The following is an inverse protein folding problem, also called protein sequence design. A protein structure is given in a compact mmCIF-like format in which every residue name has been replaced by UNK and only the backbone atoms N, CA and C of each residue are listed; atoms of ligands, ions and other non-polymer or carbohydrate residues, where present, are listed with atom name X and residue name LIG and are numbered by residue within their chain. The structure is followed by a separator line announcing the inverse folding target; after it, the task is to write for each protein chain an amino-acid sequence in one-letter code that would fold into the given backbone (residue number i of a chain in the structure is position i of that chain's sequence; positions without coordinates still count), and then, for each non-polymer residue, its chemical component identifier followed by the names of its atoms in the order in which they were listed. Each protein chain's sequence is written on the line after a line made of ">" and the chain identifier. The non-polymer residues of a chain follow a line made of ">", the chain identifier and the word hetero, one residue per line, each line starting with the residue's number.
data_IF_783079705794
#
_entry.id   IF_783079705794
#
_cell.length_a   1.000
_cell.length_b   1.000
_cell.length_c   1.000
_cell.angle_alpha   90.00
_cell.angle_beta   90.00
_cell.angle_gamma   90.00
#
_symmetry.space_group_name_H-M   'P 1'
#
loop_
_entity.id
_entity.type
_entity.pdbx_description
1 polymer ?
#
# COMPACT_ATOMS: atom_id res chain seq x y z
N UNK A 1 1.48 3.38 -3.84
CA UNK A 1 1.98 2.10 -3.34
C UNK A 1 3.65 1.90 -4.40
N UNK A 2 4.05 1.43 -3.24
CA UNK A 2 5.75 1.31 -4.18
C UNK A 2 6.51 1.60 -2.83
N UNK A 3 7.51 0.36 -2.41
CA UNK A 3 8.57 0.19 -1.38
C UNK A 3 10.14 0.24 -1.91
N UNK A 4 10.71 0.91 -1.97
CA UNK A 4 12.41 0.69 -1.70
C UNK A 4 13.22 1.28 -1.27
N UNK A 5 14.48 0.92 -0.74
CA UNK A 5 15.02 1.31 0.17
C UNK A 5 16.96 2.25 -0.36
N UNK A 6 17.15 3.12 0.71
CA UNK A 6 17.86 4.23 1.03
C UNK A 6 19.09 4.28 0.95
N UNK A 7 19.70 5.13 1.02
CA UNK A 7 21.03 5.73 0.00
C UNK A 7 22.19 5.29 0.95
N UNK A 8 23.36 5.15 1.09
CA UNK A 8 24.45 4.85 1.78
C UNK A 8 25.20 6.13 2.44
N UNK A 9 25.42 5.95 3.79
CA UNK A 9 26.48 6.80 4.33
C UNK A 9 28.08 6.16 4.70
N UNK A 10 28.69 6.96 4.91
CA UNK A 10 30.61 7.04 5.11
C UNK A 10 31.01 6.38 6.47
N UNK A 11 31.37 5.04 6.38
CA UNK A 11 32.31 5.21 7.62
C UNK A 11 33.47 6.46 8.18
N UNK A 12 33.71 6.08 9.58
CA UNK A 12 34.69 6.80 10.31
C UNK A 12 34.93 6.13 11.30
N UNK A 13 36.38 6.28 12.09
CA UNK A 13 36.93 5.26 12.64
C UNK A 13 37.06 4.99 13.88
N UNK A 14 37.57 3.74 14.25
CA UNK A 14 37.70 3.77 15.84
C UNK A 14 39.12 4.53 16.42
N UNK A 15 39.13 5.22 17.93
CA UNK A 15 39.79 4.60 18.59
C UNK A 15 40.05 4.45 20.22
N UNK A 16 40.52 4.00 21.12
CA UNK A 16 40.18 3.29 22.21
C UNK A 16 41.26 4.39 23.08
N UNK A 17 40.61 3.58 24.92
CA UNK A 17 41.47 3.63 25.61
C UNK A 17 40.90 4.11 27.39
N UNK A 18 40.43 3.13 28.01
CA UNK A 18 40.99 3.50 29.23
C UNK A 18 40.36 2.24 30.31
N UNK A 19 41.45 1.23 30.79
CA UNK A 19 41.44 1.12 32.13
C UNK A 19 40.66 -0.56 32.58
N UNK A 20 41.29 -1.31 32.66
CA UNK A 20 40.14 -2.36 33.90
C UNK A 20 39.86 -2.11 35.08
N UNK A 21 39.07 -3.10 35.53
CA UNK A 21 38.48 -3.29 37.15
C UNK A 21 38.92 -4.53 37.04
N UNK A 22 39.22 -5.25 38.61
CA UNK A 22 39.69 -6.27 39.03
C UNK A 22 38.55 -7.64 39.00
N UNK A 23 39.45 -8.99 39.35
CA UNK A 23 38.48 -9.80 38.28
C UNK A 23 37.85 -10.28 40.02
N UNK A 24 36.76 -10.86 40.46
CA UNK A 24 36.48 -12.23 41.90
C UNK A 24 36.22 -13.12 40.97
N UNK A 25 36.86 -14.03 41.64
CA UNK A 25 36.06 -15.22 41.99
C UNK A 25 35.73 -16.43 41.05
N UNK A 26 37.06 -18.03 40.33
CA UNK A 26 36.36 -18.51 39.97
C UNK A 26 35.42 -19.44 40.79
N UNK A 27 33.83 -19.30 40.01
CA UNK A 27 33.00 -20.80 40.59
C UNK A 27 33.03 -21.46 39.44
N UNK A 28 33.11 -22.79 39.76
CA UNK A 28 33.03 -23.80 39.30
C UNK A 28 32.12 -24.26 38.32
N UNK A 29 32.72 -24.91 36.81
CA UNK A 29 31.78 -25.16 35.51
C UNK A 29 31.10 -26.54 35.91
N UNK A 30 29.72 -26.00 35.73
CA UNK A 30 29.17 -27.40 35.64
C UNK A 30 28.90 -27.81 34.18
N UNK A 31 28.87 -29.66 34.06
CA UNK A 31 29.00 -29.84 32.54
C UNK A 31 27.58 -29.46 31.73
N UNK A 32 28.27 -28.91 30.29
CA UNK A 32 27.27 -28.77 29.00
C UNK A 32 26.48 -30.14 29.16
N UNK A 33 24.94 -29.68 29.31
CA UNK A 33 23.81 -30.62 28.64
C UNK A 33 24.00 -30.21 27.24
N UNK A 34 24.16 -31.13 26.61
CA UNK A 34 23.71 -31.13 24.69
C UNK A 34 22.15 -31.12 24.60
N UNK A 35 21.97 -30.05 23.30
CA UNK A 35 20.83 -29.50 23.12
C UNK A 35 20.20 -30.61 22.08
N UNK A 36 18.49 -31.16 22.63
CA UNK A 36 18.03 -31.61 21.61
C UNK A 36 18.24 -31.25 20.47
N UNK A 37 18.42 -31.93 18.93
CA UNK A 37 18.09 -31.52 17.97
C UNK A 37 16.62 -30.82 17.57
N UNK A 38 16.73 -29.49 16.51
CA UNK A 38 15.78 -28.42 15.96
C UNK A 38 15.03 -29.88 15.09
N UNK A 39 13.89 -30.25 15.68
CA UNK A 39 12.83 -30.59 15.17
C UNK A 39 11.85 -29.52 13.73
N UNK A 40 11.77 -29.83 12.95
CA UNK A 40 11.24 -29.02 11.94
C UNK A 40 9.96 -28.14 12.38
N UNK A 41 9.94 -26.99 11.57
CA UNK A 41 9.04 -25.71 11.90
C UNK A 41 7.54 -26.71 11.12
N UNK A 42 6.47 -26.49 12.05
CA UNK A 42 5.30 -26.79 11.70
C UNK A 42 4.72 -25.65 10.58
N UNK A 43 4.49 -26.08 9.14
CA UNK A 43 3.65 -25.49 8.52
C UNK A 43 2.37 -24.55 9.34
N UNK A 44 2.21 -23.79 9.19
CA UNK A 44 0.58 -23.45 9.28
C UNK A 44 -0.49 -23.61 8.79
N UNK A 45 -1.60 -24.15 9.57
CA UNK A 45 -2.75 -24.64 9.79
C UNK A 45 -3.48 -24.63 8.53
N UNK A 46 -3.69 -23.53 7.77
CA UNK A 46 -4.31 -23.20 6.78
C UNK A 46 -4.35 -23.83 5.01
N UNK A 47 -3.80 -24.72 5.30
CA UNK A 47 -3.59 -25.85 4.34
C UNK A 47 -4.46 -27.04 4.66
N UNK A 48 -5.41 -27.23 4.09
CA UNK A 48 -6.48 -28.33 4.36
C UNK A 48 -5.83 -29.28 2.82
N UNK A 49 -5.55 -30.39 3.59
CA UNK A 49 -5.33 -31.45 3.08
C UNK A 49 -5.98 -31.87 1.91
N UNK A 50 -5.04 -31.61 0.69
CA UNK A 50 -5.85 -32.15 -0.64
C UNK A 50 -5.99 -33.10 -0.94
N UNK A 51 -7.34 -34.80 -1.18
CA UNK A 51 -7.42 -35.77 -1.87
C UNK A 51 -6.36 -36.25 -2.24
N UNK A 52 -4.91 -36.97 -2.50
CA UNK A 52 -4.24 -37.90 -3.51
C UNK A 52 -5.76 -38.09 -4.75
N UNK A 53 -6.15 -37.58 -5.66
CA UNK A 53 -6.69 -37.66 -6.76
C UNK A 53 -6.13 -38.72 -7.76
N UNK A 54 -5.72 -40.16 -7.99
CA UNK A 54 -5.61 -41.09 -8.69
C UNK A 54 -5.41 -40.08 -9.82
N UNK A 55 -4.95 -39.79 -10.79
CA UNK A 55 -5.35 -39.63 -12.53
C UNK A 55 -5.29 -41.20 -13.21
N UNK A 56 -6.12 -41.06 -13.32
CA UNK A 56 -6.50 -42.51 -14.61
C UNK A 56 -7.30 -41.60 -15.38
N UNK A 57 -7.05 -41.95 -16.98
CA UNK A 57 -7.63 -41.70 -18.24
C UNK A 57 -7.28 -40.69 -19.19
N UNK A 58 -6.54 -41.03 -19.81
CA UNK A 58 -6.23 -40.48 -21.42
C UNK A 58 -7.69 -39.93 -21.96
N UNK A 59 -7.74 -38.58 -22.15
CA UNK A 59 -9.11 -38.39 -22.89
C UNK A 59 -8.37 -37.01 -23.79
N UNK A 60 -8.36 -37.78 -25.32
CA UNK A 60 -7.82 -36.68 -26.29
C UNK A 60 -8.59 -35.50 -26.38
N UNK A 61 -7.32 -34.12 -26.24
CA UNK A 61 -7.91 -33.00 -26.27
C UNK A 61 -8.14 -32.55 -27.83
N UNK A 62 -9.55 -32.30 -28.33
CA UNK A 62 -9.89 -31.45 -29.61
C UNK A 62 -9.31 -30.44 -29.89
N UNK A 63 -8.71 -29.68 -30.49
CA UNK A 63 -7.58 -28.09 -30.63
C UNK A 63 -9.48 -27.49 -31.69
N UNK A 64 -9.86 -26.53 -30.57
CA UNK A 64 -10.61 -25.74 -31.70
C UNK A 64 -11.63 -24.56 -30.59
N UNK A 65 -11.18 -23.65 -29.96
CA UNK A 65 -11.79 -23.13 -29.08
C UNK A 65 -11.15 -22.48 -28.30
N UNK A 66 -10.63 -21.36 -28.17
CA UNK A 66 -9.53 -20.76 -27.38
C UNK A 66 -11.05 -19.98 -26.07
N UNK A 67 -11.38 -20.89 -25.57
CA UNK A 67 -12.22 -20.28 -24.59
C UNK A 67 -11.07 -19.48 -24.16
N UNK A 68 -11.51 -17.87 -24.32
CA UNK A 68 -10.49 -17.16 -22.98
C UNK A 68 -11.32 -16.75 -21.48
N UNK A 69 -11.45 -18.18 -20.97
CA UNK A 69 -11.81 -18.69 -19.89
C UNK A 69 -11.04 -18.80 -18.63
N UNK A 70 -11.04 -17.71 -17.98
CA UNK A 70 -9.83 -17.36 -16.52
C UNK A 70 -10.13 -19.22 -16.53
N UNK A 71 -8.75 -19.43 -15.80
CA UNK A 71 -8.31 -20.98 -15.19
C UNK A 71 -9.48 -20.92 -14.14
N UNK A 72 -9.97 -22.65 -14.52
CA UNK A 72 -11.12 -22.42 -13.29
C UNK A 72 -10.93 -23.09 -11.80
N UNK A 73 -9.28 -22.80 -11.70
CA UNK A 73 -8.87 -22.41 -9.96
C UNK A 73 -8.92 -21.47 -9.57
N UNK A 74 -8.72 -20.07 -10.47
CA UNK A 74 -8.92 -18.59 -10.64
C UNK A 74 -9.78 -18.45 -10.65
N UNK A 75 -11.10 -18.61 -11.23
CA UNK A 75 -12.58 -18.27 -11.33
C UNK A 75 -13.05 -19.05 -9.90
N UNK A 76 -12.72 -19.86 -9.38
CA UNK A 76 -13.37 -20.76 -8.04
C UNK A 76 -12.80 -19.44 -7.16
N UNK A 77 -11.43 -19.02 -7.29
CA UNK A 77 -10.75 -17.95 -6.36
C UNK A 77 -11.95 -16.69 -6.14
N UNK A 78 -12.02 -15.80 -7.24
CA UNK A 78 -12.44 -14.88 -7.24
C UNK A 78 -14.28 -14.95 -7.21
N UNK A 79 -14.95 -16.37 -7.39
CA UNK A 79 -15.93 -16.52 -6.19
C UNK A 79 -15.74 -16.81 -4.84
N UNK A 80 -14.89 -16.70 -4.36
CA UNK A 80 -14.10 -17.11 -3.08
C UNK A 80 -14.27 -15.80 -2.42
N UNK A 81 -13.48 -14.87 -2.73
CA UNK A 81 -13.22 -13.71 -2.76
C UNK A 81 -14.41 -12.73 -3.11
N UNK A 82 -15.24 -13.06 -3.83
CA UNK A 82 -16.73 -12.32 -3.73
C UNK A 82 -17.85 -12.54 -3.28
N UNK A 83 -17.46 -14.03 -2.58
CA UNK A 83 -18.52 -13.99 -1.63
C UNK A 83 -17.62 -13.91 -0.43
N UNK A 84 -17.14 -13.56 0.08
CA UNK A 84 -16.46 -13.26 1.67
C UNK A 84 -16.90 -11.37 2.04
N UNK A 85 -17.52 -11.48 3.19
CA UNK A 85 -17.23 -10.15 3.85
C UNK A 85 -15.97 -9.21 3.40
N UNK A 86 -16.48 -7.89 3.32
CA UNK A 86 -15.34 -6.36 3.06
C UNK A 86 -14.37 -6.94 4.60
N UNK A 87 -15.40 -6.88 5.89
CA UNK A 87 -14.36 -7.16 7.05
C UNK A 87 -13.51 -8.45 6.95
N UNK A 88 -13.67 -9.52 6.47
CA UNK A 88 -12.66 -10.65 6.10
C UNK A 88 -11.73 -10.49 5.08
N UNK A 89 -12.00 -9.90 4.02
CA UNK A 89 -11.21 -9.38 2.94
C UNK A 89 -10.06 -8.33 4.05
N UNK A 90 -10.49 -7.71 4.73
CA UNK A 90 -9.80 -6.45 5.16
C UNK A 90 -8.61 -6.88 6.08
N UNK A 91 -9.10 -8.36 7.08
CA UNK A 91 -8.53 -8.62 8.30
C UNK A 91 -7.28 -9.87 7.21
N UNK A 92 -7.63 -10.43 6.02
CA UNK A 92 -7.08 -11.27 5.67
C UNK A 92 -6.12 -10.19 4.71
N UNK A 93 -5.93 -8.97 4.72
CA UNK A 93 -5.07 -8.06 4.26
C UNK A 93 -4.29 -7.90 5.00
N UNK A 94 -4.16 -7.74 6.40
CA UNK A 94 -3.68 -7.54 7.77
C UNK A 94 -3.29 -8.62 7.93
N UNK A 95 -3.47 -9.64 7.79
CA UNK A 95 -2.59 -10.97 7.91
C UNK A 95 -1.53 -11.16 6.68
N UNK A 96 -1.85 -10.57 6.15
CA UNK A 96 -0.27 -10.95 5.35
C UNK A 96 0.71 -10.22 5.30
N UNK A 97 0.49 -9.43 6.47
CA UNK A 97 1.46 -7.83 7.11
C UNK A 97 2.50 -9.31 8.29
N UNK A 98 3.80 -9.13 7.76
CA UNK A 98 4.81 -9.94 8.62
C UNK A 98 4.47 -9.10 10.23
N UNK A 99 4.50 -8.12 10.35
CA UNK A 99 4.27 -7.65 11.50
C UNK A 99 2.89 -7.75 12.58
N UNK A 100 1.81 -8.38 11.69
CA UNK A 100 0.74 -9.49 12.71
C UNK A 100 1.50 -10.62 12.07
N UNK A 101 1.84 -11.78 12.13
CA UNK A 101 2.18 -12.62 12.37
C UNK A 101 2.13 -13.37 13.35
N UNK A 102 1.11 -14.84 14.02
CA UNK A 102 0.42 -15.16 15.00
C UNK A 102 0.08 -14.12 16.04
N UNK A 103 -0.93 -12.96 15.12
CA UNK A 103 -1.98 -12.49 15.99
C UNK A 103 -3.26 -13.11 15.74
N UNK A 104 -4.17 -13.15 16.70
CA UNK A 104 -5.25 -13.91 16.50
C UNK A 104 -6.29 -13.22 15.53
N UNK A 105 -6.88 -13.85 14.82
CA UNK A 105 -7.86 -13.88 13.77
C UNK A 105 -9.00 -12.66 13.97
N UNK A 106 -9.34 -12.75 15.26
CA UNK A 106 -10.38 -11.98 15.77
C UNK A 106 -10.02 -10.40 16.34
N UNK A 107 -8.67 -10.57 16.57
CA UNK A 107 -8.42 -9.29 16.83
C UNK A 107 -7.89 -8.46 15.06
N UNK A 108 -7.30 -9.24 14.33
CA UNK A 108 -7.51 -8.58 12.87
C UNK A 108 -8.62 -8.37 12.17
N UNK A 109 -9.80 -8.49 12.85
CA UNK A 109 -10.95 -8.44 12.24
C UNK A 109 -11.70 -6.90 13.23
N UNK A 110 -11.37 -7.18 14.14
CA UNK A 110 -11.63 -6.10 15.13
C UNK A 110 -10.99 -4.81 14.76
N UNK A 111 -9.60 -5.04 14.06
CA UNK A 111 -9.18 -3.56 13.47
C UNK A 111 -9.57 -3.69 12.46
N UNK A 112 -9.81 -4.48 11.12
CA UNK A 112 -10.68 -4.22 10.18
C UNK A 112 -11.79 -3.52 10.16
N UNK A 113 -12.48 -3.86 11.00
CA UNK A 113 -13.95 -3.44 11.29
C UNK A 113 -13.90 -1.93 11.46
N UNK A 114 -12.79 -1.72 12.63
CA UNK A 114 -12.53 -0.35 12.83
C UNK A 114 -12.07 0.60 11.89
N UNK A 115 -10.90 0.06 11.20
CA UNK A 115 -10.74 1.01 9.83
C UNK A 115 -11.63 1.00 8.79
N UNK A 116 -12.77 -0.04 8.51
CA UNK A 116 -13.65 0.47 7.53
C UNK A 116 -14.71 1.18 7.78
N UNK A 117 -14.80 0.99 9.30
CA UNK A 117 -16.21 2.52 9.90
C UNK A 117 -14.92 4.14 9.97
N UNK A 118 -14.04 3.70 10.04
CA UNK A 118 -13.35 4.81 9.99
C UNK A 118 -13.59 5.84 9.02
N UNK A 119 -12.64 4.82 7.49
CA UNK A 119 -12.63 5.23 6.35
C UNK A 119 -14.59 5.66 5.97
N UNK A 120 -15.22 5.23 6.29
CA UNK A 120 -16.90 5.24 5.64
C UNK A 120 -17.13 6.70 6.16
N UNK A 121 -16.91 7.09 7.69
CA UNK A 121 -17.40 8.30 8.55
C UNK A 121 -16.11 9.12 7.24
N UNK A 122 -14.64 9.40 7.20
CA UNK A 122 -14.32 9.96 6.55
C UNK A 122 -14.41 10.33 4.82
N UNK A 123 -15.57 9.90 4.61
CA UNK A 123 -15.86 9.69 3.71
C UNK A 123 -17.56 11.10 3.71
N UNK A 124 -18.11 10.54 4.70
CA UNK A 124 -19.60 11.21 4.75
C UNK A 124 -19.21 12.63 5.27
N UNK A 125 -17.83 12.63 6.32
CA UNK A 125 -17.51 13.89 6.73
C UNK A 125 -16.85 14.96 5.69
N UNK A 126 -16.35 14.29 4.58
CA UNK A 126 -16.02 14.81 3.78
C UNK A 126 -17.07 15.71 2.77
N UNK A 127 -18.19 14.63 2.35
CA UNK A 127 -19.69 15.71 1.24
C UNK A 127 -20.37 16.19 2.78
N UNK A 128 -20.15 15.95 3.88
CA UNK A 128 -20.47 17.56 4.67
C UNK A 128 -20.30 18.77 4.81
N UNK A 129 -19.02 18.45 4.49
CA UNK A 129 -17.84 19.48 4.01
C UNK A 129 -18.16 19.95 2.82
N UNK A 130 -18.10 19.87 1.69
CA UNK A 130 -17.97 20.13 0.07
C UNK A 130 -19.49 21.13 0.44
N UNK A 131 -20.42 20.32 0.69
CA UNK A 131 -21.71 20.79 0.80
C UNK A 131 -21.76 21.93 1.76
N UNK A 132 -21.64 22.04 2.51
CA UNK A 132 -21.34 23.76 3.35
C UNK A 132 -20.80 25.06 2.43
N UNK A 133 -19.95 24.46 1.69
CA UNK A 133 -18.97 25.27 1.17
C UNK A 133 -19.73 25.46 0.00
N UNK A 134 -20.49 25.02 -0.94
CA UNK A 134 -21.61 25.95 -1.51
C UNK A 134 -22.41 26.62 -0.85
N UNK A 135 -21.82 27.85 -1.36
CA UNK A 135 -22.43 29.57 -1.36
C UNK A 135 -23.99 29.04 -1.68
N UNK A 136 -25.48 29.67 -1.02
CA UNK A 136 -26.32 29.97 -1.19
C UNK A 136 -26.22 30.57 -2.13
N UNK A 137 -25.87 31.10 -3.21
CA UNK A 137 -25.96 32.54 -3.92
C UNK A 137 -26.20 32.09 -5.05
N UNK A 138 -28.08 32.27 -5.64
CA UNK A 138 -28.33 33.26 -6.62
C UNK A 138 -29.64 32.67 -6.68
N UNK A 139 -30.82 32.18 -5.72
CA UNK A 139 -32.48 32.56 -5.36
C UNK A 139 -32.62 34.14 -5.17
N UNK A 140 -32.47 35.09 -5.86
CA UNK A 140 -33.41 36.25 -5.37
C UNK A 140 -34.31 36.22 -4.12
N UNK A 141 -33.30 37.16 -2.87
CA UNK A 141 -35.08 37.53 -2.21
C UNK A 141 -35.73 38.43 -2.54
N UNK A 142 -37.02 38.94 -3.39
CA UNK A 142 -37.98 39.96 -3.53
C UNK A 142 -37.73 40.69 -1.75
N UNK A 143 -37.39 42.17 -1.42
CA UNK A 143 -37.12 42.20 -0.31
C UNK A 143 -37.98 42.12 0.94
N UNK A 144 -37.27 42.59 1.79
CA UNK A 144 -37.92 43.09 3.33
C UNK A 144 -36.51 43.35 3.98
N UNK A 145 -36.56 45.13 4.14
CA UNK A 145 -35.15 45.35 5.05
C UNK A 145 -35.34 45.29 6.18
N UNK A 146 -34.30 44.97 7.15
CA UNK A 146 -34.25 45.20 8.91
C UNK A 146 -32.46 45.63 8.69
N UNK A 147 -32.28 46.62 9.56
CA UNK A 147 -31.44 47.31 10.16
C UNK A 147 -30.83 46.64 11.31
N UNK A 148 -29.39 46.55 11.68
CA UNK A 148 -29.18 46.96 13.05
C UNK A 148 -28.10 45.46 13.36
N UNK A 149 -26.64 45.99 13.77
CA UNK A 149 -25.52 45.24 14.81
C UNK A 149 -24.34 44.78 14.60
N UNK A 150 -23.83 45.47 14.73
CA UNK A 150 -22.48 45.21 14.59
C UNK A 150 -21.59 44.67 15.72
N UNK A 151 -20.32 43.38 16.30
CA UNK A 151 -19.66 43.16 16.92
C UNK A 151 -18.94 41.77 16.47
N UNK A 152 -17.93 41.39 16.01
CA UNK A 152 -16.65 42.27 16.74
C UNK A 152 -15.65 41.35 17.23
N UNK A 153 -14.64 40.40 16.41
CA UNK A 153 -13.76 39.51 17.39
C UNK A 153 -12.47 39.41 15.98
N UNK A 154 -11.33 39.72 17.06
CA UNK A 154 -10.22 39.69 16.51
C UNK A 154 -9.59 38.30 16.75
N UNK A 155 -8.76 37.01 16.40
CA UNK A 155 -8.88 35.92 16.22
C UNK A 155 -7.32 35.62 15.35
N UNK A 156 -6.19 35.52 15.88
CA UNK A 156 -4.70 35.14 15.20
C UNK A 156 -4.92 33.93 15.11
N UNK A 157 -3.92 33.40 13.74
CA UNK A 157 -3.90 31.78 13.91
C UNK A 157 -2.33 32.01 13.27
N UNK A 158 -1.85 31.51 14.59
CA UNK A 158 0.02 30.99 14.56
C UNK A 158 -0.06 29.57 14.09
N UNK A 159 0.69 29.01 13.01
CA UNK A 159 1.11 28.02 12.11
C UNK A 159 2.05 27.71 12.84
N UNK A 160 2.34 25.85 13.05
CA UNK A 160 3.21 25.12 13.15
C UNK A 160 4.10 24.67 12.48
N UNK A 161 5.10 24.53 12.33
CA UNK A 161 6.08 24.49 11.50
C UNK A 161 6.26 22.74 11.39
N UNK A 162 6.16 22.13 9.78
CA UNK A 162 6.79 21.40 9.25
C UNK A 162 8.14 20.41 9.83
N UNK A 163 7.46 18.84 10.41
CA UNK A 163 9.03 18.19 10.83
C UNK A 163 8.55 17.67 10.00
N UNK A 164 9.96 17.01 8.83
CA UNK A 164 10.25 15.81 8.23
C UNK A 164 10.63 14.50 9.21
N UNK A 165 10.19 13.33 8.66
CA UNK A 165 10.71 12.29 9.73
C UNK A 165 10.44 10.92 8.93
N UNK A 166 11.67 10.73 8.24
CA UNK A 166 11.79 9.34 7.76
C UNK A 166 12.27 8.02 8.88
N UNK A 167 11.53 6.73 8.34
CA UNK A 167 11.61 6.13 9.26
C UNK A 167 11.93 4.93 8.21
N UNK A 168 13.49 3.82 8.89
CA UNK A 168 13.73 2.34 8.55
C UNK A 168 13.85 1.87 9.49
N UNK A 169 13.83 0.13 8.97
CA UNK A 169 14.95 -1.15 9.11
C UNK A 169 13.85 -1.98 7.85
N UNK A 170 15.69 -2.93 7.24
CA UNK A 170 16.43 -3.38 8.19
C UNK A 170 16.18 -4.73 7.51
N UNK A 171 16.89 -5.20 7.10
CA UNK A 171 17.15 -6.86 6.07
C UNK A 171 18.39 -7.09 6.05
N UNK A 172 18.29 -8.73 6.70
CA UNK A 172 19.22 -9.73 6.46
C UNK A 172 19.55 -10.53 5.33
N UNK A 173 21.22 -10.05 5.28
CA UNK A 173 21.79 -10.56 3.71
C UNK A 173 21.87 -12.29 3.15
N UNK A 174 22.04 -12.13 1.81
CA UNK A 174 21.93 -13.60 1.00
C UNK A 174 22.83 -13.24 -0.22
N UNK A 175 24.17 -14.10 -0.45
CA UNK A 175 25.21 -13.89 -1.30
C UNK A 175 24.78 -13.75 -2.57
N UNK A 176 26.48 -13.37 -3.16
CA UNK A 176 27.29 -13.81 -4.25
C UNK A 176 26.68 -14.08 -5.59
N UNK A 177 26.95 -13.52 -6.58
CA UNK A 177 27.39 -13.58 -7.85
C UNK A 177 28.16 -12.47 -9.08
N UNK A 178 29.42 -13.02 -8.96
CA UNK A 178 30.25 -12.34 -9.57
C UNK A 178 30.07 -12.31 -11.48
N UNK A 179 31.01 -11.18 -11.89
CA UNK A 179 31.25 -11.21 -13.66
C UNK A 179 30.34 -9.85 -14.10
N UNK A 180 31.23 -8.77 -14.85
CA UNK A 180 32.45 -8.65 -15.53
C UNK A 180 32.68 -7.97 -16.37
N UNK A 181 33.86 -7.35 -16.58
CA UNK A 181 33.61 -6.00 -17.70
C UNK A 181 33.31 -5.00 -18.46
N UNK A 182 33.87 -3.78 -18.24
CA UNK A 182 34.35 -3.25 -19.66
C UNK A 182 34.78 -1.22 -19.47
N UNK A 183 35.47 -1.27 -19.92
CA UNK A 183 36.10 0.37 -20.11
C UNK A 183 35.64 1.11 -21.23
N UNK A 184 34.87 2.45 -21.41
CA UNK A 184 35.44 2.92 -22.32
C UNK A 184 35.64 4.49 -21.89
N UNK A 185 36.24 5.56 -22.40
CA UNK A 185 37.47 6.72 -21.46
C UNK A 185 36.22 8.09 -21.83
N UNK A 186 36.70 8.95 -20.89
CA UNK A 186 36.77 10.27 -20.78
C UNK A 186 36.92 11.43 -21.63
N UNK A 187 36.24 12.13 -21.90
CA UNK A 187 36.11 13.07 -23.10
C UNK A 187 36.02 14.56 -22.60
N UNK A 188 37.26 15.22 -22.31
CA UNK A 188 37.58 16.64 -21.62
C UNK A 188 37.22 17.72 -22.85
N UNK A 189 36.24 18.63 -22.50
CA UNK A 189 36.08 20.04 -23.48
C UNK A 189 35.36 20.99 -23.08
N UNK A 190 35.83 21.87 -22.17
CA UNK A 190 35.16 23.60 -21.77
C UNK A 190 34.93 24.09 -23.04
N UNK A 191 34.89 25.21 -23.31
CA UNK A 191 34.74 26.74 -22.05
C UNK A 191 33.41 27.43 -22.48
N UNK A 192 33.27 28.14 -21.70
CA UNK A 192 32.65 29.22 -21.83
C UNK A 192 32.28 30.24 -20.80
N UNK A 193 32.17 31.49 -20.41
CA UNK A 193 31.81 32.02 -19.18
C UNK A 193 30.59 33.05 -19.79
N UNK A 194 29.61 33.51 -18.85
CA UNK A 194 29.34 34.85 -19.35
C UNK A 194 28.26 35.42 -18.28
N UNK A 195 27.97 36.22 -17.14
CA UNK A 195 27.13 36.38 -16.30
C UNK A 195 25.75 37.10 -17.01
N UNK A 196 24.95 36.73 -15.70
CA UNK A 196 23.69 38.11 -15.88
C UNK A 196 22.90 38.19 -14.10
N UNK A 197 22.89 38.78 -14.01
CA UNK A 197 22.29 39.08 -12.88
C UNK A 197 20.77 39.46 -12.93
N UNK A 198 20.24 38.52 -12.92
CA UNK A 198 18.66 38.97 -12.15
C UNK A 198 18.14 38.50 -11.27
N UNK A 199 17.65 39.68 -10.55
CA UNK A 199 16.76 39.38 -8.79
C UNK A 199 15.43 38.89 -9.77
N UNK A 200 15.65 37.81 -9.80
CA UNK A 200 14.02 36.71 -9.80
C UNK A 200 13.30 37.44 -8.22
N UNK A 201 11.94 38.21 -9.02
CA UNK A 201 11.03 38.32 -7.75
C UNK A 201 10.77 36.89 -7.24
N UNK A 202 10.87 36.46 -5.45
CA UNK A 202 9.99 35.20 -5.39
C UNK A 202 8.44 35.16 -5.90
N UNK A 203 8.16 34.35 -6.50
CA UNK A 203 6.56 33.94 -6.02
C UNK A 203 5.90 33.95 -5.00
N UNK A 204 5.31 35.12 -5.28
CA UNK A 204 4.55 34.87 -4.11
C UNK A 204 3.60 33.71 -3.65
N UNK A 205 3.66 32.43 -2.99
CA UNK A 205 3.36 31.66 -2.69
C UNK A 205 1.78 32.07 -1.48
N UNK A 206 0.92 31.84 -2.33
CA UNK A 206 -0.53 32.32 -1.60
C UNK A 206 -1.64 31.59 -2.58
N UNK A 207 -1.82 30.85 -2.49
CA UNK A 207 -3.07 30.12 -3.24
C UNK A 207 -3.31 28.87 -3.00
N UNK A 208 -4.60 28.29 -2.31
CA UNK A 208 -4.39 27.02 -2.03
C UNK A 208 -3.89 25.83 -3.28
N UNK A 209 -2.98 25.00 -3.01
CA UNK A 209 -2.43 23.64 -3.60
C UNK A 209 -3.04 23.11 -4.43
N UNK A 210 -3.68 23.60 -5.28
CA UNK A 210 -4.79 22.81 -6.23
C UNK A 210 -3.62 21.20 -6.54
N UNK A 211 -4.59 20.11 -5.99
CA UNK A 211 -3.84 18.88 -6.09
C UNK A 211 -3.95 18.76 -7.57
N UNK A 212 -3.27 18.31 -7.98
CA UNK A 212 -3.23 18.31 -9.75
C UNK A 212 -3.28 16.74 -10.18
N UNK A 213 -4.14 16.41 -10.93
CA UNK A 213 -3.97 14.94 -11.56
C UNK A 213 -2.86 14.97 -12.78
N UNK A 214 -2.40 14.00 -13.00
CA UNK A 214 -1.67 13.60 -14.09
C UNK A 214 -1.83 12.07 -14.37
N UNK A 215 -1.95 12.05 -15.89
CA UNK A 215 -2.40 10.91 -16.65
C UNK A 215 -1.07 10.18 -17.17
N UNK A 216 -1.13 8.75 -16.95
CA UNK A 216 0.30 8.20 -17.55
C UNK A 216 -0.07 7.14 -18.16
N UNK A 217 0.33 6.66 -19.33
CA UNK A 217 -0.20 5.63 -20.40
C UNK A 217 0.09 4.25 -19.44
N UNK A 218 1.93 3.92 -18.92
CA UNK A 218 2.38 2.93 -18.74
C UNK A 218 3.41 3.41 -17.02
N UNK A 219 3.22 2.26 -16.72
CA UNK A 219 4.15 2.28 -15.58
C UNK A 219 3.67 2.10 -13.86
N UNK A 220 2.66 1.53 -13.98
CA UNK A 220 1.47 1.21 -12.63
C UNK A 220 1.87 -0.42 -12.95
N UNK A 221 1.71 -0.78 -14.43
CA UNK A 221 2.45 -2.68 -14.14
C UNK A 221 3.75 -2.85 -13.73
N UNK A 222 3.92 -4.07 -12.24
CA UNK A 222 5.41 -3.74 -12.08
C UNK A 222 5.44 -5.51 -11.68
N UNK A 223 6.60 -5.81 -11.78
CA UNK A 223 6.98 -6.96 -11.22
C UNK A 223 6.27 -7.71 -9.87
N UNK A 224 4.78 -8.34 -9.50
CA UNK A 224 4.56 -8.60 -8.39
C UNK A 224 3.88 -7.31 -7.55
N UNK A 225 3.43 -6.45 -8.38
CA UNK A 225 2.64 -4.90 -7.93
C UNK A 225 1.92 -4.56 -9.42
N UNK A 226 0.90 -3.65 -8.72
CA UNK A 226 0.03 -3.14 -9.60
C UNK A 226 -0.30 -1.73 -8.55
N UNK A 227 -0.15 -0.47 -9.40
CA UNK A 227 0.01 0.41 -9.19
C UNK A 227 -0.84 1.44 -9.97
N UNK A 228 -2.13 1.31 -9.19
CA UNK A 228 -3.43 2.29 -9.82
C UNK A 228 -3.05 3.56 -9.97
N UNK A 229 -3.05 4.40 -9.06
CA UNK A 229 -2.61 6.04 -9.06
C UNK A 229 -1.33 5.77 -7.62
N UNK A 230 -0.08 7.34 -7.81
CA UNK A 230 0.23 7.32 -6.57
C UNK A 230 0.32 9.13 -6.30
N UNK A 231 0.42 9.40 -5.15
CA UNK A 231 0.24 10.84 -4.72
C UNK A 231 2.03 11.13 -4.41
N UNK A 232 2.34 12.28 -4.92
CA UNK A 232 3.27 12.82 -4.75
C UNK A 232 3.74 14.51 -4.10
N UNK A 233 4.41 14.47 -3.22
CA UNK A 233 4.60 15.40 -2.23
C UNK A 233 5.65 16.35 -2.64
N UNK A 234 5.65 17.29 -3.23
CA UNK A 234 6.66 18.17 -3.79
C UNK A 234 6.69 19.43 -3.43
N UNK A 235 8.00 20.25 -3.21
CA UNK A 235 7.95 22.11 -3.29
C UNK A 235 7.25 22.54 -3.92
N UNK A 236 6.86 21.70 -5.35
CA UNK A 236 6.69 22.66 -6.35
C UNK A 236 4.77 22.50 -6.33
N UNK A 237 4.22 21.58 -5.24
CA UNK A 237 3.14 21.30 -5.04
C UNK A 237 2.38 19.56 -5.26
N UNK A 238 1.20 19.28 -4.66
CA UNK A 238 0.95 17.99 -4.64
C UNK A 238 0.18 17.50 -5.97
N UNK A 239 0.94 16.39 -6.14
CA UNK A 239 -0.04 16.03 -7.52
C UNK A 239 -0.23 14.61 -7.40
N UNK A 240 -1.23 13.98 -8.13
CA UNK A 240 -1.65 12.59 -8.11
C UNK A 240 -1.18 12.05 -9.44
N UNK A 241 -0.88 10.79 -9.66
CA UNK A 241 -0.37 10.13 -11.23
C UNK A 241 -1.43 9.13 -11.18
N UNK A 242 -2.00 8.71 -12.03
CA UNK A 242 -2.85 7.56 -12.78
C UNK A 242 -2.66 6.71 -13.43
N UNK A 243 -2.40 5.75 -13.82
CA UNK A 243 -1.60 4.92 -14.49
C UNK A 243 -2.57 4.07 -15.16
N UNK A 244 -2.83 4.44 -16.43
CA UNK A 244 -3.56 3.53 -17.64
C UNK A 244 -3.58 2.28 -18.01
N UNK A 245 -2.29 1.83 -17.96
CA UNK A 245 -2.00 0.29 -17.63
C UNK A 245 -2.64 -0.97 -16.68
N UNK A 246 -2.37 -0.13 -15.59
CA UNK A 246 -2.88 -0.44 -14.41
C UNK A 246 -4.50 -0.58 -14.14
N UNK A 247 -5.56 0.63 -14.60
CA UNK A 247 -6.52 0.40 -14.51
C UNK A 247 -7.11 -0.48 -15.57
N UNK A 248 -6.38 -0.76 -16.84
CA UNK A 248 -6.92 -1.11 -18.18
C UNK A 248 -6.57 -3.06 -17.35
N UNK A 249 -5.66 -3.44 -16.43
CA UNK A 249 -5.52 -4.83 -15.89
C UNK A 249 -6.71 -4.80 -14.99
N UNK A 250 -6.93 -3.67 -14.17
CA UNK A 250 -7.55 -4.16 -12.75
C UNK A 250 -8.93 -4.04 -13.37
N UNK A 251 -9.51 -3.67 -14.37
CA UNK A 251 -10.85 -3.60 -14.97
C UNK A 251 -11.08 -5.13 -15.50
N UNK A 252 -9.81 -5.49 -16.83
CA UNK A 252 -9.95 -6.94 -16.85
C UNK A 252 -9.78 -8.06 -15.91
N UNK A 253 -9.28 -7.81 -14.83
CA UNK A 253 -9.69 -8.89 -13.43
C UNK A 253 -10.87 -8.28 -13.05
N UNK A 254 -11.80 -7.44 -13.02
CA UNK A 254 -13.19 -6.72 -12.65
C UNK A 254 -13.54 -7.77 -13.47
N UNK A 255 -14.02 -7.53 -15.03
CA UNK A 255 -14.45 -8.65 -16.12
C UNK A 255 -14.39 -10.19 -15.66
N UNK A 256 -13.34 -10.30 -15.67
CA UNK A 256 -12.69 -11.83 -15.21
C UNK A 256 -13.40 -12.46 -13.83
N UNK A 257 -13.79 -11.65 -13.21
CA UNK A 257 -14.27 -11.81 -12.20
C UNK A 257 -15.69 -12.15 -12.02
N UNK A 258 -16.15 -11.10 -13.16
CA UNK A 258 -17.41 -11.02 -13.12
C UNK A 258 -18.27 -9.66 -12.59
N UNK A 259 -17.61 -9.02 -12.28
CA UNK A 259 -17.78 -7.36 -11.67
C UNK A 259 -17.80 -6.13 -12.49
N UNK A 260 -17.14 -6.42 -13.69
CA UNK A 260 -16.96 -5.71 -14.58
C UNK A 260 -18.30 -4.24 -15.03
N UNK A 261 -19.31 -5.26 -14.37
CA UNK A 261 -20.73 -3.56 -14.27
C UNK A 261 -20.63 -2.78 -13.48
N UNK A 262 -20.29 -3.21 -12.20
CA UNK A 262 -19.96 -2.20 -11.56
C UNK A 262 -18.67 -1.75 -10.93
N UNK A 263 -17.59 -1.96 -11.82
CA UNK A 263 -15.87 -1.74 -11.77
C UNK A 263 -15.81 -1.29 -13.15
N UNK A 264 -16.19 0.00 -13.40
CA UNK A 264 -16.49 -0.12 -15.25
C UNK A 264 -14.73 0.88 -14.95
N UNK A 265 -13.97 0.86 -16.19
CA UNK A 265 -13.08 2.13 -16.28
C UNK A 265 -12.97 3.34 -15.38
N UNK A 266 -14.06 4.24 -15.65
CA UNK A 266 -14.11 5.33 -14.78
C UNK A 266 -14.16 4.99 -13.43
N UNK A 267 -14.95 3.97 -12.86
CA UNK A 267 -15.54 4.33 -11.25
C UNK A 267 -13.95 3.52 -11.06
N UNK A 268 -12.96 3.13 -11.64
CA UNK A 268 -11.74 2.48 -10.99
C UNK A 268 -10.91 4.01 -10.57
N UNK A 269 -10.80 4.48 -11.75
CA UNK A 269 -9.89 5.72 -11.89
C UNK A 269 -10.59 6.57 -10.88
N UNK A 270 -12.14 7.26 -10.55
CA UNK A 270 -12.80 7.89 -9.80
C UNK A 270 -12.07 7.23 -7.79
N UNK A 271 -12.39 5.83 -8.17
CA UNK A 271 -12.14 5.03 -7.13
C UNK A 271 -10.60 5.28 -6.48
N UNK A 272 -9.56 5.21 -7.87
CA UNK A 272 -8.54 5.35 -7.28
C UNK A 272 -7.71 6.85 -6.52
N UNK A 273 -8.19 7.80 -7.40
CA UNK A 273 -8.40 9.07 -6.78
C UNK A 273 -8.84 9.56 -5.60
N UNK A 274 -9.79 8.89 -5.37
CA UNK A 274 -10.53 8.75 -4.02
C UNK A 274 -9.79 8.28 -2.60
N UNK A 275 -8.88 6.68 -3.52
CA UNK A 275 -8.36 6.47 -2.47
C UNK A 275 -6.92 7.20 -2.09
N UNK A 276 -6.17 7.76 -2.85
CA UNK A 276 -5.05 8.90 -2.54
C UNK A 276 -5.19 10.05 -1.60
N UNK A 277 -6.75 10.66 -2.25
CA UNK A 277 -7.50 11.35 -0.98
C UNK A 277 -7.47 11.13 0.29
N UNK A 278 -7.66 10.36 0.39
CA UNK A 278 -7.82 9.67 1.89
C UNK A 278 -6.29 9.43 2.90
N UNK A 279 -5.66 9.05 1.58
CA UNK A 279 -3.62 8.84 2.02
C UNK A 279 -3.55 10.22 2.78
N UNK A 280 -3.89 11.14 1.81
CA UNK A 280 -3.11 12.31 2.22
C UNK A 280 -4.14 12.87 3.30
N UNK A 281 -5.25 12.94 3.39
CA UNK A 281 -6.06 12.92 5.05
C UNK A 281 -5.65 12.22 6.17
N UNK A 282 -4.95 11.06 5.96
CA UNK A 282 -4.34 10.51 6.65
C UNK A 282 -3.41 10.97 7.43
N UNK A 283 -2.54 11.25 5.91
CA UNK A 283 -1.00 12.00 6.60
C UNK A 283 -1.86 13.21 7.33
N UNK A 284 -2.44 14.08 6.88
CA UNK A 284 -2.73 15.51 7.44
C UNK A 284 -3.27 15.49 8.62
N UNK A 285 -3.07 14.34 9.30
CA UNK A 285 -3.51 14.02 10.87
C UNK A 285 -4.64 13.27 11.26
N UNK A 286 -5.69 12.80 10.32
CA UNK A 286 -6.40 11.85 10.49
C UNK A 286 -6.14 10.37 11.12
N UNK A 287 -5.09 10.39 10.54
CA UNK A 287 -4.17 8.88 10.81
C UNK A 287 -3.66 8.69 12.70
N UNK A 288 -3.80 9.67 13.26
CA UNK A 288 -3.40 9.62 14.36
C UNK A 288 -5.13 9.69 15.13
N UNK A 289 -5.91 9.82 14.31
CA UNK A 289 -7.31 9.50 15.12
C UNK A 289 -7.46 8.16 14.94
N UNK A 290 -7.21 7.33 13.84
CA UNK A 290 -7.52 6.14 13.37
C UNK A 290 -6.56 5.70 14.34
N UNK A 291 -5.18 6.07 14.63
CA UNK A 291 -4.99 4.97 15.91
C UNK A 291 -4.95 4.67 16.99
N UNK A 292 -5.97 6.11 17.56
CA UNK A 292 -6.19 6.06 18.82
C UNK A 292 -7.68 5.18 19.03
N UNK A 293 -8.77 5.32 17.58
CA UNK A 293 -9.90 4.37 17.68
C UNK A 293 -9.49 2.97 17.28
N UNK A 294 -8.38 2.17 16.47
CA UNK A 294 -7.40 0.74 16.73
C UNK A 294 -7.24 0.48 18.01
N UNK A 295 -6.88 0.96 19.20
CA UNK A 295 -6.66 1.21 20.57
C UNK A 295 -5.35 0.01 20.77
N UNK A 296 -4.63 -0.13 19.90
CA UNK A 296 -3.49 -1.30 19.76
C UNK A 296 -2.21 -0.08 20.75
N UNK A 297 -2.71 -0.88 21.82
CA UNK A 297 -2.02 -0.96 23.11
C UNK A 297 -0.73 -1.50 23.03
N UNK A 298 0.59 -0.62 22.98
CA UNK A 298 2.05 -1.45 22.59
C UNK A 298 2.71 -1.64 24.41
N UNK A 299 2.67 -0.54 25.22
CA UNK A 299 3.08 -0.67 26.49
C UNK A 299 1.73 0.20 27.47
N UNK A 300 1.27 -0.79 28.81
CA UNK A 300 0.50 0.24 29.66
C UNK A 300 1.85 0.18 30.90
N UNK A 301 1.76 1.55 31.09
CA UNK A 301 2.63 2.35 32.76
C UNK A 301 1.66 2.93 33.52
N UNK A 302 0.77 2.39 34.45
CA UNK A 302 -0.16 2.70 35.10
C UNK A 302 -1.42 3.59 33.99
N UNK A 303 -1.18 4.93 34.22
CA UNK A 303 -2.36 5.49 33.82
C UNK A 303 -1.83 5.87 31.97
N UNK A 304 -0.69 5.31 32.05
CA UNK A 304 0.08 6.01 30.87
C UNK A 304 -0.07 4.53 29.96
N UNK A 305 -0.45 4.68 28.13
CA UNK A 305 -0.71 4.40 27.62
C UNK A 305 0.12 4.70 25.94
N UNK A 306 0.92 3.65 25.89
CA UNK A 306 1.97 3.99 24.63
C UNK A 306 0.86 2.98 23.55
N UNK A 307 0.38 3.89 22.51
CA UNK A 307 -0.25 3.55 21.60
C UNK A 307 0.69 3.07 20.40
N UNK A 308 0.49 1.89 19.19
CA UNK A 308 1.35 1.06 18.18
C UNK A 308 0.41 1.42 17.25
N UNK A 309 1.09 1.38 16.02
CA UNK A 309 0.30 1.42 14.88
C UNK A 309 0.03 0.26 14.20
N UNK A 310 -1.02 0.09 13.72
CA UNK A 310 -1.45 -1.55 12.81
C UNK A 310 -0.76 -1.04 11.44
N UNK A 311 -0.21 -1.90 11.04
CA UNK A 311 0.40 -1.37 9.28
C UNK A 311 -0.90 -1.93 8.60
N UNK A 312 -0.98 -1.15 7.47
CA UNK A 312 -1.83 -1.17 6.97
C UNK A 312 -3.79 -1.18 7.54
N UNK A 313 -3.20 -0.77 8.07
CA UNK A 313 -5.15 -0.03 8.67
C UNK A 313 -5.32 0.99 7.91
N UNK A 314 -4.37 2.25 7.36
CA UNK A 314 -4.61 3.15 6.89
C UNK A 314 -5.20 2.83 5.90
N UNK A 315 -4.59 1.68 4.81
CA UNK A 315 -4.91 1.28 3.47
C UNK A 315 -6.35 0.70 3.70
N UNK A 316 -6.39 0.00 4.36
CA UNK A 316 -8.15 -0.27 4.83
C UNK A 316 -8.96 0.99 5.08
N UNK A 317 -8.89 1.69 5.72
CA UNK A 317 -9.62 3.04 5.71
C UNK A 317 -9.33 3.97 4.66
N UNK A 318 -8.41 3.67 3.59
CA UNK A 318 -8.73 4.56 2.16
C UNK A 318 -9.22 4.12 1.35
N UNK A 319 -9.34 2.23 1.28
CA UNK A 319 -10.31 1.55 0.54
C UNK A 319 -11.34 1.98 1.07
N UNK A 320 -12.04 1.56 1.97
CA UNK A 320 -13.20 1.87 2.59
C UNK A 320 -13.47 3.30 2.41
N UNK A 321 -13.05 4.45 2.52
CA UNK A 321 -13.70 5.56 2.02
C UNK A 321 -13.56 6.22 0.61
N UNK A 322 -12.63 5.18 -0.41
CA UNK A 322 -12.87 5.50 -1.44
C UNK A 322 -14.32 4.22 -2.04
N UNK A 323 -14.45 3.60 -1.63
CA UNK A 323 -15.70 3.02 -1.83
C UNK A 323 -17.08 3.81 -2.10
N UNK A 324 -17.11 4.27 -0.57
CA UNK A 324 -18.19 5.19 -0.12
C UNK A 324 -18.15 6.26 -1.02
N UNK A 325 -16.99 6.88 -1.51
CA UNK A 325 -16.85 8.54 -2.20
C UNK A 325 -17.30 7.85 -3.54
N UNK A 326 -16.99 6.94 -3.97
CA UNK A 326 -17.04 6.30 -5.75
C UNK A 326 -19.04 5.93 -5.49
N UNK A 327 -19.61 5.38 -4.41
CA UNK A 327 -20.74 4.58 -4.60
C UNK A 327 -20.41 3.64 -4.91
N UNK A 328 -19.85 2.32 -5.02
CA UNK A 328 -19.22 1.60 -5.51
C UNK A 328 -20.19 0.37 -4.69
N UNK A 329 -20.88 -0.56 -5.20
CA UNK A 329 -21.33 -2.05 -4.45
C UNK A 329 -20.14 -3.04 -4.22
N UNK A 330 -19.27 -3.39 -4.90
CA UNK A 330 -18.08 -3.93 -4.68
C UNK A 330 -17.23 -3.31 -3.64
N UNK A 331 -16.64 -4.29 -3.00
CA UNK A 331 -15.20 -3.05 -2.11
C UNK A 331 -14.37 -3.05 -3.31
N UNK A 332 -13.34 -1.90 -2.93
CA UNK A 332 -12.04 -2.00 -3.70
C UNK A 332 -11.20 -3.08 -2.80
N UNK A 333 -11.24 -3.31 -1.68
CA UNK A 333 -10.32 -4.70 -1.00
C UNK A 333 -10.61 -5.72 -1.76
N UNK A 334 -12.43 -6.28 -2.42
CA UNK A 334 -11.91 -7.35 -2.91
C UNK A 334 -11.38 -7.39 -4.61
N UNK A 335 -11.21 -6.33 -4.98
CA UNK A 335 -10.38 -6.12 -6.14
C UNK A 335 -8.75 -6.00 -6.12
N UNK A 336 -8.52 -5.43 -4.98
CA UNK A 336 -7.21 -6.01 -5.02
C UNK A 336 -6.88 -7.06 -4.39
N UNK A 337 -7.81 -7.92 -3.93
CA UNK A 337 -7.44 -9.37 -3.38
C UNK A 337 -7.50 -10.00 -4.66
N UNK A 338 -8.31 -9.77 -5.76
CA UNK A 338 -8.40 -10.40 -7.29
C UNK A 338 -7.35 -10.60 -7.90
N UNK A 339 -6.69 -8.96 -7.66
CA UNK A 339 -5.23 -8.89 -8.51
C UNK A 339 -4.26 -9.18 -8.06
N UNK A 340 -4.10 -9.78 -6.77
CA UNK A 340 -3.08 -10.34 -5.56
C UNK A 340 -3.25 -11.60 -6.14
N UNK A 341 -4.32 -12.59 -6.16
CA UNK A 341 -4.92 -13.78 -7.01
C UNK A 341 -4.24 -13.83 -8.23
N UNK A 342 -4.17 -12.99 -9.21
CA UNK A 342 -4.19 -13.55 -10.35
C UNK A 342 -2.73 -13.04 -10.61
N UNK A 343 -1.85 -11.95 -9.85
CA UNK A 343 -0.67 -12.07 -9.89
C UNK A 343 0.14 -13.73 -9.33
N UNK A 344 -0.37 -14.30 -8.70
CA UNK A 344 0.03 -15.22 -7.52
C UNK A 344 -0.54 -16.49 -9.10
N UNK A 345 -1.48 -16.63 -9.93
CA UNK A 345 -1.50 -17.96 -10.35
C UNK A 345 -0.82 -17.41 -11.30
N UNK A 346 -0.45 -16.60 -11.85
CA UNK A 346 0.52 -16.02 -13.24
C UNK A 346 2.09 -16.67 -12.78
N UNK A 347 2.38 -16.09 -11.37
CA UNK A 347 3.85 -16.63 -10.95
C UNK A 347 3.40 -18.44 -10.81
N UNK A 348 2.55 -19.09 -10.74
CA UNK A 348 2.95 -20.71 -10.81
C UNK A 348 2.84 -21.17 -11.79
N UNK A 349 2.58 -20.23 -13.47
CA UNK A 349 2.04 -20.96 -14.62
C UNK A 349 3.79 -20.42 -15.63
N UNK A 350 3.91 -19.76 -15.24
CA UNK A 350 4.82 -19.69 -15.94
C UNK A 350 6.88 -19.97 -15.96
N UNK A 351 7.20 -20.58 -14.37
CA UNK A 351 8.22 -20.92 -14.82
C UNK A 351 7.90 -22.25 -14.57
N UNK A 352 7.12 -23.19 -14.96
CA UNK A 352 7.44 -24.60 -15.25
C UNK A 352 8.03 -24.52 -16.68
N UNK A 353 9.35 -25.01 -16.58
CA UNK A 353 10.02 -25.22 -17.56
C UNK A 353 9.82 -26.20 -18.45
N UNK A 354 9.13 -26.30 -19.95
CA UNK A 354 8.65 -26.67 -20.88
C UNK A 354 8.86 -28.39 -20.84
N UNK A 355 8.15 -29.40 -20.32
CA UNK A 355 9.09 -30.51 -20.37
C UNK A 355 9.78 -30.89 -21.60
N UNK A 356 10.97 -31.10 -21.04
CA UNK A 356 11.69 -31.67 -21.90
C UNK A 356 11.75 -32.72 -23.19
N UNK A 357 11.09 -32.53 -24.02
CA UNK A 357 10.47 -33.73 -25.34
C UNK A 357 12.39 -34.51 -25.52
N UNK A 358 12.46 -35.73 -24.85
CA UNK A 358 13.29 -36.40 -24.46
C UNK A 358 13.75 -36.48 -26.31
N UNK A 359 14.94 -36.09 -26.57
CA UNK A 359 15.33 -35.81 -27.68
C UNK A 359 16.06 -37.65 -28.24
N UNK A 360 14.99 -38.76 -28.80
CA UNK A 360 15.02 -39.83 -28.83
C UNK A 360 14.47 -41.04 -29.42
N UNK A 361 13.74 -40.60 -30.67
CA UNK A 361 13.26 -41.60 -31.34
C UNK A 361 13.25 -41.44 -33.10
N UNK A 362 14.37 -41.42 -34.07
CA UNK A 362 14.00 -41.00 -35.12
C UNK A 362 14.20 -43.00 -35.43
N UNK A 363 13.53 -43.19 -36.63
CA UNK A 363 13.87 -44.69 -36.84
C UNK A 363 14.78 -44.95 -37.39
#
# INVERSE_FOLDING_TARGET
>A
MSAHTPPRAAREPRSPASGPPERPGRAERAPRREAPGRAGRPKPPWHTDRPDRRETGDRAQAPGGHDTGVAPELAEEYARIGAASEEELAADLLALTATHEGRGRDLLLSWAATALRFGERMADEDAASAGASGDPGAAGPAGVARTGGSTGAKGGSEGPQGTSCSSGASEVPSGSGASDTREVPSGSGAPGATGSSGAVSAPSRTGPSDLRVEERASGGLRPGEVLLAEYLHRASGDRVVVYADALDHAHRVARDAGWGRDLTPEALRETALAHEHAHRMLHDGRGRALRRELDHVLVRLGPLRLRGHVVGADEIAAHAYARRRAGLRRSPIALTAAIAATLAHRGTGHDRPAPRTSPGERP
#
